data_IF_756412186803
#
_entry.id   IF_756412186803
#
_cell.length_a   1.000
_cell.length_b   1.000
_cell.length_c   1.000
_cell.angle_alpha   90.00
_cell.angle_beta   90.00
_cell.angle_gamma   90.00
#
_symmetry.space_group_name_H-M   'P 1'
#
loop_
_entity.id
_entity.type
_entity.pdbx_description
1 polymer ?
#
# COMPACT_ATOMS: atom_id res chain seq x y z
N UNK A 1 1.27 -18.90 -13.47
CA UNK A 1 0.28 -17.78 -13.99
C UNK A 1 1.04 -15.94 -14.48
N UNK A 2 0.54 -15.83 -15.40
CA UNK A 2 1.00 -14.70 -16.10
C UNK A 2 0.76 -13.56 -14.98
N UNK A 3 1.76 -12.38 -14.52
CA UNK A 3 1.53 -11.46 -13.99
C UNK A 3 0.30 -10.52 -14.82
N UNK A 4 -0.53 -10.43 -13.61
CA UNK A 4 -1.31 -8.83 -14.73
C UNK A 4 -0.93 -7.96 -13.95
N UNK A 5 -0.81 -7.05 -14.84
CA UNK A 5 0.07 -5.03 -15.12
C UNK A 5 -0.92 -4.41 -14.44
N UNK A 6 -1.32 -3.35 -13.41
CA UNK A 6 -1.63 -1.86 -13.34
C UNK A 6 -0.95 -1.27 -14.57
N UNK A 7 -1.85 -0.14 -15.09
CA UNK A 7 -1.55 0.33 -15.28
C UNK A 7 -0.72 1.46 -14.99
N UNK A 8 0.10 1.55 -13.70
CA UNK A 8 0.67 2.66 -13.60
C UNK A 8 2.13 2.07 -13.62
N UNK A 9 3.10 2.96 -13.15
CA UNK A 9 4.49 2.64 -12.69
C UNK A 9 5.14 3.32 -11.32
N UNK A 10 5.54 2.87 -11.01
CA UNK A 10 5.97 3.48 -9.66
C UNK A 10 7.12 4.52 -10.07
N UNK A 11 6.69 5.63 -9.43
CA UNK A 11 7.39 6.70 -9.01
C UNK A 11 8.56 7.09 -8.49
N UNK A 12 9.66 5.61 -8.07
CA UNK A 12 10.62 5.60 -7.57
C UNK A 12 11.61 4.86 -8.63
N UNK A 13 11.05 3.42 -9.09
CA UNK A 13 11.81 2.83 -9.38
C UNK A 13 11.18 2.70 -11.31
N UNK A 14 10.27 3.34 -11.56
CA UNK A 14 9.94 3.20 -13.04
C UNK A 14 9.36 1.85 -13.60
N UNK A 15 9.74 0.84 -13.04
CA UNK A 15 8.92 -0.01 -13.46
C UNK A 15 7.27 -0.38 -13.44
N UNK A 16 6.60 -1.16 -13.76
CA UNK A 16 5.71 -1.35 -13.92
C UNK A 16 5.43 -1.96 -12.55
N UNK A 17 3.97 -1.84 -12.03
CA UNK A 17 3.71 -2.36 -10.64
C UNK A 17 2.06 -3.52 -11.07
N UNK A 18 2.82 -4.84 -10.96
CA UNK A 18 1.43 -5.65 -11.16
C UNK A 18 0.50 -5.80 -9.93
N UNK A 19 -0.27 -6.17 -9.85
CA UNK A 19 -1.94 -6.34 -9.25
C UNK A 19 -1.64 -6.82 -8.08
N UNK A 20 -1.16 -7.92 -8.45
CA UNK A 20 -0.35 -9.25 -6.72
C UNK A 20 0.76 -8.31 -6.16
N UNK A 21 1.55 -7.06 -6.19
CA UNK A 21 2.25 -6.55 -5.99
C UNK A 21 1.64 -5.41 -4.85
N UNK A 22 2.21 -5.17 -4.04
CA UNK A 22 1.71 -4.23 -2.76
C UNK A 22 2.04 -3.10 -3.31
N UNK A 23 1.15 -2.01 -3.61
CA UNK A 23 1.39 -0.40 -3.79
C UNK A 23 0.48 0.82 -2.97
N UNK A 24 0.99 1.77 -3.17
CA UNK A 24 0.27 2.93 -1.69
C UNK A 24 0.34 3.92 -2.75
N UNK A 25 -0.28 5.11 -2.53
CA UNK A 25 -0.69 6.01 -3.23
C UNK A 25 -0.14 7.61 -2.02
N UNK A 26 1.33 8.31 -2.91
CA UNK A 26 1.56 9.19 -2.53
C UNK A 26 0.11 10.59 -2.49
N UNK A 27 1.12 11.79 -1.56
CA UNK A 27 0.75 12.55 -1.56
C UNK A 27 0.62 13.67 -3.12
N UNK A 28 1.64 13.68 -3.28
CA UNK A 28 2.35 14.25 -4.62
C UNK A 28 1.52 13.40 -5.97
N UNK A 29 0.43 12.19 -5.29
CA UNK A 29 0.25 11.88 -6.51
C UNK A 29 0.45 10.26 -6.95
N UNK A 30 2.03 10.18 -6.96
CA UNK A 30 3.02 9.22 -7.44
C UNK A 30 2.04 8.05 -6.94
N UNK A 31 2.27 7.20 -7.14
CA UNK A 31 2.36 5.68 -7.09
C UNK A 31 3.42 4.83 -6.99
N UNK A 32 3.51 3.85 -6.22
CA UNK A 32 4.81 3.43 -5.66
C UNK A 32 4.95 1.81 -5.17
N UNK A 33 5.76 1.27 -5.32
CA UNK A 33 5.38 -0.19 -4.44
C UNK A 33 5.59 0.26 -3.11
N UNK A 34 4.94 -0.72 -2.32
CA UNK A 34 5.53 -0.58 -1.05
C UNK A 34 7.09 -0.73 -0.69
N UNK A 35 7.46 -1.95 -1.39
CA UNK A 35 8.92 -2.13 -1.11
C UNK A 35 9.81 -0.88 -1.43
N UNK A 36 9.33 -0.42 -2.41
CA UNK A 36 10.31 1.14 -2.92
C UNK A 36 10.33 2.04 -1.79
N UNK A 37 8.92 2.23 -1.46
CA UNK A 37 8.61 2.93 -0.44
C UNK A 37 9.48 3.27 1.05
N UNK A 38 9.19 1.25 1.29
CA UNK A 38 9.93 1.29 2.74
C UNK A 38 11.19 1.28 2.49
N UNK A 39 11.92 0.57 1.61
CA UNK A 39 13.87 1.38 1.35
C UNK A 39 13.55 2.10 1.33
N UNK A 40 13.13 3.02 0.67
CA UNK A 40 13.28 4.30 0.70
C UNK A 40 13.24 5.39 2.45
N UNK A 41 12.41 5.14 2.74
CA UNK A 41 12.11 5.94 4.57
C UNK A 41 12.63 5.17 5.33
N UNK A 42 13.36 4.00 5.24
CA UNK A 42 14.09 3.93 6.10
C UNK A 42 15.48 3.82 5.96
N UNK A 43 16.16 4.18 4.55
CA UNK A 43 17.26 5.11 4.33
C UNK A 43 17.14 6.49 4.74
N UNK A 44 15.83 7.05 5.38
CA UNK A 44 16.30 8.82 5.02
C UNK A 44 14.47 8.96 6.61
N UNK A 45 14.83 8.51 7.43
CA UNK A 45 13.73 8.63 8.62
C UNK A 45 14.46 9.69 9.07
N UNK A 46 13.32 10.30 10.00
CA UNK A 46 13.06 11.73 10.62
C UNK A 46 12.85 10.83 11.86
N UNK A 47 13.44 11.13 12.88
CA UNK A 47 13.32 10.62 14.12
C UNK A 47 13.38 9.00 14.47
N UNK A 48 13.05 8.55 15.19
CA UNK A 48 12.98 7.67 15.66
C UNK A 48 12.28 6.50 14.89
N UNK A 49 13.21 5.46 14.44
CA UNK A 49 13.66 4.21 13.34
C UNK A 49 12.29 3.08 13.81
N UNK A 50 12.36 3.06 15.09
CA UNK A 50 11.08 2.11 15.64
C UNK A 50 10.15 2.17 15.12
N UNK A 51 9.45 3.48 15.77
CA UNK A 51 7.89 4.06 15.63
C UNK A 51 8.16 4.01 13.58
N UNK A 52 9.21 4.41 12.64
CA UNK A 52 8.92 4.35 11.71
C UNK A 52 8.39 2.86 11.16
N UNK A 53 9.43 1.98 11.55
CA UNK A 53 8.89 0.71 10.57
C UNK A 53 7.35 -0.08 11.88
N UNK A 54 7.14 0.33 12.56
CA UNK A 54 6.03 -0.12 12.73
C UNK A 54 5.06 0.34 12.48
N UNK A 55 5.13 1.68 11.80
CA UNK A 55 4.41 2.05 11.00
C UNK A 55 4.10 1.46 9.49
N UNK A 56 5.65 1.47 9.08
CA UNK A 56 5.52 0.17 7.95
C UNK A 56 4.96 -0.98 7.95
N UNK A 57 5.25 -1.61 8.95
CA UNK A 57 4.59 -2.83 9.12
C UNK A 57 3.18 -2.80 9.39
N UNK A 58 2.47 -1.72 9.93
CA UNK A 58 1.17 -2.14 9.97
C UNK A 58 0.77 -1.54 8.26
N UNK A 59 1.59 -0.85 7.52
CA UNK A 59 1.05 -0.76 6.02
C UNK A 59 0.82 -1.56 5.58
N UNK A 60 2.24 -2.80 5.31
CA UNK A 60 2.50 -3.64 5.23
C UNK A 60 0.90 -4.68 4.88
N UNK A 61 0.46 -4.90 6.55
CA UNK A 61 -0.37 -5.51 6.81
C UNK A 61 -1.54 -5.29 6.07
N UNK A 62 -2.43 -4.13 6.26
CA UNK A 62 -3.19 -3.15 5.22
C UNK A 62 -3.14 -3.56 3.41
N UNK A 63 -1.98 -2.94 3.26
CA UNK A 63 -2.03 -3.65 1.81
C UNK A 63 -2.00 -5.28 1.37
N UNK A 64 -1.39 -5.82 2.05
CA UNK A 64 -1.68 -7.23 2.32
C UNK A 64 -2.91 -7.69 2.05
N UNK A 65 -3.71 -6.80 3.08
CA UNK A 65 -5.38 -7.23 3.53
C UNK A 65 -5.88 -6.80 2.34
N UNK A 66 -6.38 -5.96 1.94
CA UNK A 66 -6.75 -5.03 0.71
C UNK A 66 -6.23 -6.23 -0.43
N UNK A 67 -5.48 -6.72 -0.82
CA UNK A 67 -5.37 -8.11 -1.94
C UNK A 67 -5.55 -9.32 -1.54
N UNK A 68 -6.28 -9.31 -0.20
CA UNK A 68 -6.66 -10.81 0.29
C UNK A 68 -8.25 -10.55 0.25
N UNK A 69 -9.01 -9.33 0.04
CA UNK A 69 -10.37 -9.11 0.03
C UNK A 69 -10.45 -9.14 -1.03
N UNK A 70 -9.94 -9.04 -2.39
CA UNK A 70 -10.39 -8.57 -3.85
C UNK A 70 -10.04 -9.51 -4.10
N UNK A 71 -8.93 -10.87 -3.90
CA UNK A 71 -9.02 -12.19 -4.10
C UNK A 71 -10.11 -12.93 -3.85
N UNK A 72 -10.72 -12.60 -2.46
CA UNK A 72 -11.64 -13.75 -1.76
C UNK A 72 -13.21 -12.84 -2.37
N UNK A 73 -13.52 -11.62 -2.32
CA UNK A 73 -14.25 -10.90 -3.12
C UNK A 73 -15.20 -12.02 -4.50
N UNK A 74 -14.12 -11.87 -5.27
CA UNK A 74 -13.97 -12.88 -6.55
C UNK A 74 -15.01 -14.07 -6.53
N UNK A 75 -14.70 -14.83 -5.41
CA UNK A 75 -15.62 -15.90 -5.14
C UNK A 75 -16.79 -15.91 -4.51
N UNK A 76 -16.77 -15.20 -3.92
CA UNK A 76 -18.24 -14.96 -2.92
C UNK A 76 -19.07 -14.52 -3.77
N UNK A 77 -20.76 -15.93 -3.52
CA UNK A 77 -21.68 -15.47 -4.29
C UNK A 77 -23.16 -14.85 -3.17
N UNK A 78 -22.59 -14.80 -2.13
CA UNK A 78 -23.71 -14.17 -1.11
C UNK A 78 -23.45 -12.84 -0.81
N UNK A 79 -24.50 -11.98 -1.42
CA UNK A 79 -24.30 -10.46 -1.66
C UNK A 79 -24.23 -9.98 0.30
N UNK A 80 -24.99 -10.40 0.97
CA UNK A 80 -24.52 -9.91 2.14
C UNK A 80 -23.27 -9.77 2.80
N UNK A 81 -22.60 -10.56 2.55
CA UNK A 81 -21.42 -11.26 2.87
C UNK A 81 -19.92 -10.49 1.97
N UNK A 82 -20.70 -10.71 0.89
CA UNK A 82 -19.88 -9.57 0.00
C UNK A 82 -19.98 -8.15 0.09
N UNK A 83 -20.98 -7.43 0.98
CA UNK A 83 -21.02 -6.15 0.86
C UNK A 83 -19.94 -5.96 2.42
N UNK A 84 -20.12 -6.88 3.17
CA UNK A 84 -19.59 -6.38 4.90
C UNK A 84 -18.21 -6.31 4.21
N UNK A 85 -17.90 -7.86 3.46
CA UNK A 85 -15.95 -7.52 3.31
C UNK A 85 -15.53 -6.30 2.25
N UNK A 86 -16.93 -6.27 1.28
CA UNK A 86 -16.45 -4.78 0.30
C UNK A 86 -16.09 -3.73 1.29
N UNK A 87 -16.71 -3.38 2.20
CA UNK A 87 -16.88 -2.12 2.98
C UNK A 87 -15.06 -2.52 4.33
N UNK A 88 -14.95 -3.92 4.13
CA UNK A 88 -13.58 -4.16 5.52
C UNK A 88 -12.74 -3.62 4.25
N UNK A 89 -12.65 -3.85 2.57
CA UNK A 89 -11.46 -3.35 1.91
C UNK A 89 -11.81 -1.76 1.82
N UNK A 90 -12.90 -1.81 1.98
CA UNK A 90 -12.79 0.20 1.70
C UNK A 90 -11.86 0.73 3.01
N UNK A 91 -12.07 -0.14 3.78
CA UNK A 91 -11.75 0.84 5.49
C UNK A 91 -10.21 0.41 5.61
N UNK A 92 -9.41 -1.09 4.41
CA UNK A 92 -8.38 -0.85 4.58
C UNK A 92 -7.67 -0.07 3.82
N UNK A 93 -8.42 0.53 2.49
CA UNK A 93 -7.56 1.08 1.98
C UNK A 93 -7.28 2.69 2.41
N UNK A 94 -8.61 3.13 3.02
CA UNK A 94 -8.68 4.42 4.23
C UNK A 94 -7.28 4.14 4.82
N UNK A 95 -7.32 3.50 5.73
CA UNK A 95 -5.95 3.44 6.44
C UNK A 95 -4.84 3.48 6.05
N UNK A 96 -4.60 2.35 5.08
CA UNK A 96 -2.88 2.39 4.08
C UNK A 96 -3.11 3.95 3.59
N UNK A 97 -3.85 4.92 3.11
CA UNK A 97 -4.09 5.83 2.62
C UNK A 97 -3.52 6.84 3.72
N UNK A 98 -3.69 6.57 5.15
CA UNK A 98 -3.56 7.42 6.52
C UNK A 98 -2.04 7.13 6.79
N UNK A 99 -1.91 5.74 6.74
CA UNK A 99 -0.30 4.97 7.28
C UNK A 99 0.89 5.33 6.15
N UNK A 100 0.72 5.72 4.77
CA UNK A 100 1.09 6.24 4.34
C UNK A 100 1.75 8.02 3.94
N UNK A 101 0.91 8.87 4.38
CA UNK A 101 1.02 9.74 5.09
C UNK A 101 1.70 9.89 6.27
N UNK A 102 1.57 9.37 7.13
CA UNK A 102 2.57 9.14 8.63
C UNK A 102 4.20 9.05 7.63
N UNK A 103 4.21 7.55 7.09
CA UNK A 103 5.57 7.61 6.29
C UNK A 103 6.03 8.86 5.97
N UNK A 104 5.58 9.63 4.72
CA UNK A 104 5.57 10.74 4.59
C UNK A 104 6.49 11.49 5.80
N UNK A 105 5.42 11.41 6.43
CA UNK A 105 5.92 12.93 7.50
C UNK A 105 7.35 12.37 8.47
N UNK A 106 7.55 10.69 8.53
CA UNK A 106 8.06 10.36 9.40
C UNK A 106 10.15 9.96 8.35
N UNK A 107 9.67 10.05 7.25
CA UNK A 107 10.96 10.00 6.13
C UNK A 107 10.73 11.47 4.97
N UNK A 108 11.74 11.47 4.24
CA UNK A 108 12.26 12.34 3.53
C UNK A 108 12.24 11.80 2.75
N UNK A 109 11.13 10.82 1.92
CA UNK A 109 10.84 9.92 0.76
C UNK A 109 10.21 11.08 0.18
N UNK A 110 9.70 12.09 0.00
CA UNK A 110 9.20 13.29 -0.62
C UNK A 110 10.55 14.14 -1.15
N UNK A 111 11.54 14.25 -0.63
CA UNK A 111 12.49 14.84 -0.78
C UNK A 111 13.23 14.15 -1.94
N UNK A 112 13.11 14.48 -3.13
CA UNK A 112 14.60 14.01 -4.17
C UNK A 112 15.54 13.69 -4.21
#
# INVERSE_FOLDING_TARGET
MSKSYTKWKCGFCENQIAWEEPFTYMSNKTVVHFTCLKDRALRTPKGDQETLRAVLDSLEEELTSIQNYKARLSKITNDEVRKVLDQAEKDAEKNAGILTRMIEKLSNVLES
#
